data_IF_057784855873
#
_entry.id   IF_057784855873
#
_cell.length_a   1.000
_cell.length_b   1.000
_cell.length_c   1.000
_cell.angle_alpha   90.00
_cell.angle_beta   90.00
_cell.angle_gamma   90.00
#
_symmetry.space_group_name_H-M   'P 1'
#
loop_
_entity.id
_entity.type
_entity.pdbx_description
1 polymer ?
#
# COMPACT_ATOMS: atom_id res chain seq x y z
N UNK A 1 12.12 -31.97 24.21
CA UNK A 1 12.52 -30.51 24.08
C UNK A 1 12.43 -30.12 22.29
N UNK A 2 11.32 -29.19 22.38
CA UNK A 2 10.64 -28.86 21.29
C UNK A 2 11.82 -28.07 20.32
N UNK A 3 11.97 -27.84 19.18
CA UNK A 3 12.99 -27.13 17.78
C UNK A 3 11.57 -26.22 18.05
N UNK A 4 10.95 -25.17 18.79
CA UNK A 4 9.90 -24.42 18.49
C UNK A 4 10.26 -23.01 19.67
N UNK A 5 11.70 -23.51 20.74
CA UNK A 5 12.02 -22.56 21.25
C UNK A 5 13.26 -22.09 21.75
N UNK A 6 13.92 -22.03 20.32
CA UNK A 6 15.14 -21.62 19.70
C UNK A 6 14.52 -20.72 18.82
N UNK A 7 15.50 -19.01 19.19
CA UNK A 7 15.03 -17.71 18.80
C UNK A 7 15.53 -18.07 17.72
N UNK A 8 14.92 -17.29 16.48
CA UNK A 8 15.24 -17.32 15.04
C UNK A 8 16.56 -16.90 14.89
N UNK A 9 17.16 -17.54 14.24
CA UNK A 9 18.54 -17.02 13.62
C UNK A 9 18.32 -15.53 13.58
N UNK A 10 19.18 -14.23 13.77
CA UNK A 10 18.61 -12.92 13.20
C UNK A 10 19.09 -12.91 12.03
N UNK A 11 18.05 -12.22 11.58
CA UNK A 11 18.06 -11.70 9.45
C UNK A 11 18.69 -10.53 9.30
N UNK A 12 20.54 -11.05 9.10
CA UNK A 12 21.46 -9.72 9.09
C UNK A 12 21.32 -9.18 7.70
N UNK A 13 21.22 -8.41 7.20
CA UNK A 13 21.27 -7.65 5.94
C UNK A 13 22.05 -6.57 6.50
N UNK A 14 24.06 -6.69 5.73
CA UNK A 14 25.13 -5.71 5.75
C UNK A 14 24.77 -4.50 4.86
N UNK A 15 24.80 -5.26 3.57
CA UNK A 15 24.90 -4.33 2.09
C UNK A 15 23.62 -3.62 1.94
N UNK A 16 24.00 -2.47 1.14
CA UNK A 16 22.78 -1.96 -0.12
C UNK A 16 22.63 -3.01 -1.23
N UNK A 17 22.16 -2.83 -2.14
CA UNK A 17 22.12 -3.14 -3.49
C UNK A 17 22.11 -1.49 -4.44
N UNK A 18 23.54 -1.81 -5.43
CA UNK A 18 24.05 -0.69 -5.81
C UNK A 18 24.93 -0.94 -7.09
N UNK A 19 24.05 -0.44 -8.08
CA UNK A 19 24.98 -0.65 -9.41
C UNK A 19 24.61 -2.34 -9.96
N UNK A 20 24.01 -2.96 -9.33
CA UNK A 20 24.18 -4.59 -9.56
C UNK A 20 24.25 -5.82 -8.14
N UNK A 21 25.33 -4.61 -7.70
CA UNK A 21 25.95 -5.63 -6.76
C UNK A 21 25.59 -5.02 -5.06
N UNK A 22 26.10 -6.36 -4.36
CA UNK A 22 26.02 -6.07 -2.57
C UNK A 22 26.96 -4.83 -2.39
N UNK A 23 26.58 -3.83 -1.84
CA UNK A 23 27.76 -2.63 -1.10
C UNK A 23 28.00 -2.24 -0.02
N UNK A 24 29.12 -2.03 0.81
CA UNK A 24 28.62 -1.72 2.13
C UNK A 24 28.43 -0.31 1.91
N UNK A 25 27.36 0.43 3.07
CA UNK A 25 27.08 1.25 3.07
C UNK A 25 27.92 2.09 3.54
N UNK A 26 27.69 3.87 3.86
CA UNK A 26 28.21 4.45 4.06
C UNK A 26 28.28 4.74 5.48
N UNK A 27 29.42 4.56 6.41
CA UNK A 27 28.72 4.44 8.00
C UNK A 27 27.34 5.26 8.41
N UNK A 28 26.17 5.06 8.56
CA UNK A 28 25.02 5.31 8.85
C UNK A 28 24.38 4.50 10.28
N UNK A 29 25.32 2.98 10.42
CA UNK A 29 25.14 2.21 11.44
C UNK A 29 24.15 1.15 11.12
N UNK A 30 23.08 0.53 11.73
CA UNK A 30 21.89 -0.12 11.26
C UNK A 30 20.27 -0.21 12.34
N UNK A 31 19.54 -0.31 11.15
CA UNK A 31 18.28 -0.59 11.79
C UNK A 31 17.79 -2.05 12.28
N UNK A 32 17.20 -2.09 13.64
CA UNK A 32 16.40 -2.82 13.98
C UNK A 32 15.36 -3.34 13.48
N UNK A 33 14.76 -4.56 13.01
CA UNK A 33 13.62 -5.27 12.55
C UNK A 33 13.07 -6.05 13.85
N UNK A 34 11.87 -5.20 14.26
CA UNK A 34 11.04 -6.02 15.26
C UNK A 34 9.70 -7.31 14.61
N UNK A 35 9.93 -8.16 15.53
CA UNK A 35 8.59 -8.90 15.60
C UNK A 35 7.26 -7.82 16.14
N UNK A 36 6.42 -7.60 15.45
CA UNK A 36 5.35 -6.68 16.44
C UNK A 36 4.31 -7.58 16.81
N UNK A 37 4.13 -9.03 16.85
CA UNK A 37 3.74 -9.95 17.58
C UNK A 37 4.38 -10.28 19.26
N UNK A 38 5.72 -10.11 19.01
CA UNK A 38 6.85 -10.49 19.83
C UNK A 38 7.26 -9.12 20.84
N UNK A 39 7.55 -8.14 19.99
CA UNK A 39 8.72 -7.30 20.62
C UNK A 39 10.45 -7.61 20.52
N UNK A 40 10.51 -8.93 19.89
CA UNK A 40 11.80 -9.12 19.96
C UNK A 40 12.23 -8.80 18.29
N UNK A 41 13.61 -8.52 18.14
CA UNK A 41 14.11 -7.85 17.33
C UNK A 41 14.87 -9.45 15.95
N UNK A 42 13.97 -9.89 15.51
CA UNK A 42 14.50 -10.35 14.25
C UNK A 42 15.38 -10.71 13.12
N UNK A 43 16.00 -9.22 13.11
CA UNK A 43 16.66 -9.01 12.19
C UNK A 43 17.26 -7.64 12.00
N UNK A 44 18.18 -6.93 11.23
CA UNK A 44 18.88 -5.41 11.43
C UNK A 44 19.28 -5.51 9.40
N UNK A 45 18.95 -4.07 8.97
CA UNK A 45 19.39 -3.76 7.71
C UNK A 45 19.76 -2.51 8.18
N UNK A 46 21.06 -2.50 7.15
CA UNK A 46 21.79 -1.05 7.45
C UNK A 46 20.73 0.16 7.14
N UNK A 47 21.41 1.40 8.27
CA UNK A 47 21.03 2.27 7.83
C UNK A 47 21.60 3.51 7.24
N UNK A 48 21.12 3.43 5.72
CA UNK A 48 21.74 4.24 4.36
C UNK A 48 21.63 5.91 4.44
N UNK A 49 22.46 6.44 4.09
CA UNK A 49 22.76 7.78 3.92
C UNK A 49 22.47 8.62 3.05
N UNK A 50 22.41 10.06 2.86
CA UNK A 50 22.46 10.72 1.46
C UNK A 50 23.63 10.74 0.53
N UNK A 51 24.77 10.06 1.17
CA UNK A 51 25.65 9.66 -0.01
C UNK A 51 25.50 8.34 -0.42
N UNK A 52 25.03 7.28 0.56
CA UNK A 52 24.37 6.26 -0.15
C UNK A 52 23.68 6.34 -1.82
N UNK A 53 22.43 7.50 -1.22
CA UNK A 53 21.31 8.09 -2.36
C UNK A 53 22.55 8.74 -3.44
N UNK A 54 23.02 9.77 -3.25
CA UNK A 54 23.82 10.23 -4.16
C UNK A 54 24.59 8.99 -5.35
N UNK A 55 25.70 7.90 -4.67
CA UNK A 55 25.64 6.73 -5.03
C UNK A 55 24.92 5.65 -6.05
N UNK A 56 23.80 6.23 -5.49
CA UNK A 56 22.59 4.80 -6.12
C UNK A 56 21.89 5.33 -7.38
N UNK A 57 21.90 7.04 -7.03
CA UNK A 57 21.10 7.67 -8.27
C UNK A 57 22.44 7.93 -9.33
N UNK A 58 23.41 7.88 -8.99
CA UNK A 58 24.62 7.93 -10.06
C UNK A 58 25.05 6.69 -10.87
N UNK A 59 24.42 5.61 -10.43
CA UNK A 59 24.39 4.51 -10.91
C UNK A 59 22.67 4.27 -11.72
N UNK A 60 21.78 4.64 -11.13
CA UNK A 60 20.57 4.95 -12.26
C UNK A 60 20.93 5.67 -12.83
N UNK A 61 21.00 6.85 -13.04
CA UNK A 61 21.64 7.68 -14.25
C UNK A 61 22.48 7.72 -15.53
N UNK A 62 23.35 6.65 -14.97
CA UNK A 62 24.33 5.86 -15.81
C UNK A 62 24.29 5.12 -16.54
N UNK A 63 23.02 3.82 -16.05
CA UNK A 63 22.06 3.06 -16.44
C UNK A 63 21.20 3.24 -17.33
N UNK A 64 20.19 4.46 -17.37
CA UNK A 64 19.24 4.87 -18.00
C UNK A 64 19.45 5.50 -19.37
N UNK A 65 20.07 5.22 -20.23
CA UNK A 65 20.07 5.66 -21.38
C UNK A 65 20.41 3.69 -21.94
N UNK A 66 21.06 3.39 -21.44
CA UNK A 66 20.62 1.53 -22.15
C UNK A 66 19.80 0.80 -21.57
N UNK A 67 18.34 1.13 -20.98
CA UNK A 67 17.66 0.04 -20.36
C UNK A 67 16.89 1.18 -20.79
N UNK A 68 16.76 2.36 -21.20
CA UNK A 68 15.29 2.53 -21.96
C UNK A 68 15.37 2.51 -23.58
N UNK A 69 16.62 2.22 -24.23
CA UNK A 69 16.72 1.75 -25.49
C UNK A 69 16.65 0.03 -25.74
N UNK A 70 16.43 -0.53 -24.18
CA UNK A 70 16.01 -1.98 -24.59
C UNK A 70 14.53 -2.20 -25.57
N UNK A 71 14.90 -3.49 -26.39
CA UNK A 71 13.37 -3.20 -26.92
C UNK A 71 12.29 -4.04 -25.98
N UNK A 72 11.16 -3.78 -26.51
CA UNK A 72 10.13 -3.87 -25.30
C UNK A 72 10.32 -5.40 -25.06
N UNK A 73 10.12 -6.12 -25.79
CA UNK A 73 9.91 -7.43 -25.85
C UNK A 73 11.12 -8.35 -24.79
N UNK A 74 12.43 -8.11 -24.92
CA UNK A 74 13.80 -8.24 -23.87
C UNK A 74 13.52 -7.14 -22.53
N UNK A 75 13.07 -6.17 -22.55
CA UNK A 75 12.46 -5.89 -20.97
C UNK A 75 11.32 -6.51 -20.28
N UNK A 76 10.25 -6.91 -21.37
CA UNK A 76 9.60 -7.92 -20.65
C UNK A 76 9.94 -9.45 -20.29
N UNK A 77 10.96 -9.99 -21.14
CA UNK A 77 11.80 -10.81 -20.31
C UNK A 77 12.96 -10.81 -19.44
N UNK A 78 13.52 -9.81 -19.30
CA UNK A 78 13.80 -9.10 -17.69
C UNK A 78 13.00 -9.47 -16.74
N UNK A 79 11.34 -8.91 -17.15
CA UNK A 79 10.30 -9.02 -16.26
C UNK A 79 10.32 -10.42 -15.40
N UNK A 80 10.05 -10.94 -16.42
CA UNK A 80 9.32 -12.51 -17.03
C UNK A 80 10.31 -13.50 -15.51
N UNK A 81 11.47 -13.03 -15.71
CA UNK A 81 12.66 -13.50 -15.20
C UNK A 81 12.48 -13.17 -13.31
N UNK A 82 12.61 -12.04 -13.26
CA UNK A 82 11.90 -11.39 -11.87
C UNK A 82 10.59 -12.26 -11.39
N UNK A 83 10.02 -12.10 -12.12
CA UNK A 83 8.66 -13.06 -11.98
C UNK A 83 9.02 -14.52 -11.15
N UNK A 84 9.70 -15.09 -12.31
CA UNK A 84 9.62 -16.38 -11.70
C UNK A 84 10.77 -16.45 -10.32
N UNK A 85 12.08 -15.47 -10.33
CA UNK A 85 12.61 -15.41 -9.27
C UNK A 85 11.84 -15.65 -8.07
N UNK A 86 11.00 -14.60 -8.26
CA UNK A 86 10.03 -14.27 -7.20
C UNK A 86 9.34 -14.92 -6.64
N UNK A 87 8.22 -15.56 -7.56
CA UNK A 87 7.16 -17.13 -7.74
C UNK A 87 7.84 -17.68 -6.83
N UNK A 88 9.31 -18.18 -6.96
CA UNK A 88 9.98 -19.53 -6.43
C UNK A 88 10.28 -18.84 -4.81
N UNK A 89 10.54 -18.05 -4.52
CA UNK A 89 10.51 -17.36 -2.82
C UNK A 89 9.14 -17.01 -2.07
N UNK A 90 7.91 -17.51 -2.66
CA UNK A 90 6.78 -16.94 -2.35
C UNK A 90 6.46 -17.09 -1.02
N UNK A 91 6.73 -18.41 -0.56
CA UNK A 91 6.62 -19.25 0.78
C UNK A 91 7.52 -18.41 1.78
N UNK A 92 8.66 -18.11 1.11
CA UNK A 92 9.56 -17.16 2.05
C UNK A 92 9.19 -15.63 2.40
N UNK A 93 8.71 -15.69 1.56
CA UNK A 93 7.85 -13.88 1.00
C UNK A 93 6.80 -13.43 2.48
N UNK A 94 6.10 -14.65 2.17
CA UNK A 94 4.82 -14.69 3.39
C UNK A 94 4.92 -14.93 4.37
N UNK A 95 5.95 -15.79 4.80
CA UNK A 95 6.91 -16.14 6.24
C UNK A 95 7.06 -14.60 6.77
N UNK A 96 8.41 -14.07 6.06
CA UNK A 96 8.84 -13.08 6.48
C UNK A 96 8.18 -11.77 6.43
N UNK A 97 7.26 -11.46 5.73
CA UNK A 97 5.86 -10.62 6.39
C UNK A 97 4.95 -11.22 7.11
N UNK A 98 4.88 -12.00 7.57
CA UNK A 98 4.37 -12.38 8.42
C UNK A 98 5.15 -12.27 9.93
N UNK A 99 6.34 -12.15 9.71
CA UNK A 99 7.25 -12.20 11.90
C UNK A 99 7.54 -10.63 11.04
N UNK A 100 8.06 -9.67 9.67
CA UNK A 100 8.08 -8.06 10.12
C UNK A 100 7.29 -7.28 10.04
N UNK A 101 6.12 -7.64 10.05
CA UNK A 101 4.26 -6.99 9.67
C UNK A 101 3.80 -7.67 10.63
N UNK A 102 3.50 -8.95 11.09
CA UNK A 102 2.29 -9.61 11.79
C UNK A 102 1.30 -9.95 10.93
N UNK A 103 1.15 -9.60 9.65
CA UNK A 103 0.15 -10.39 9.02
C UNK A 103 -0.34 -11.96 9.55
N UNK A 104 -1.33 -12.09 9.28
CA UNK A 104 -1.43 -13.68 9.22
C UNK A 104 -1.09 -14.32 8.43
N UNK A 105 -0.27 -15.77 8.44
CA UNK A 105 0.40 -16.21 7.64
C UNK A 105 -0.62 -16.55 6.83
N UNK A 106 -1.88 -17.21 6.45
CA UNK A 106 -2.58 -17.48 5.27
C UNK A 106 -3.60 -16.09 4.87
N UNK A 107 -3.21 -14.57 5.54
CA UNK A 107 -3.63 -13.82 4.51
C UNK A 107 -1.91 -13.30 4.11
N UNK A 108 -0.79 -13.31 4.47
CA UNK A 108 0.33 -12.93 4.14
C UNK A 108 0.65 -13.68 2.52
N UNK A 109 0.32 -15.63 2.63
CA UNK A 109 0.37 -15.91 1.53
C UNK A 109 -0.20 -15.15 0.55
N UNK A 110 -1.51 -15.29 0.46
CA UNK A 110 -2.34 -14.94 -0.59
C UNK A 110 -2.26 -13.59 -0.97
N UNK A 111 -2.20 -12.70 -0.16
CA UNK A 111 -2.28 -11.47 -0.29
C UNK A 111 -0.53 -10.41 -0.52
N UNK A 112 -0.40 -10.82 0.77
CA UNK A 112 1.25 -9.97 1.23
C UNK A 112 2.41 -10.39 -0.37
N UNK A 113 2.39 -11.82 -0.48
CA UNK A 113 2.89 -12.84 -1.59
C UNK A 113 2.54 -12.59 -2.76
N UNK A 114 1.07 -13.45 -2.96
CA UNK A 114 0.54 -13.68 -3.86
C UNK A 114 0.28 -12.73 -5.21
N UNK A 115 -0.30 -11.55 -4.59
CA UNK A 115 -0.63 -10.32 -4.93
C UNK A 115 0.41 -9.25 -6.05
N UNK A 116 1.56 -9.24 -5.43
CA UNK A 116 2.73 -8.78 -6.23
C UNK A 116 3.31 -9.63 -7.43
N UNK A 117 2.87 -10.76 -7.25
CA UNK A 117 3.49 -11.75 -8.22
C UNK A 117 2.06 -11.30 -9.63
N UNK A 118 1.30 -11.23 -9.13
CA UNK A 118 -0.09 -11.15 -10.27
C UNK A 118 0.30 -9.67 -10.97
N UNK A 119 0.18 -8.72 -9.97
CA UNK A 119 1.14 -7.42 -10.55
C UNK A 119 2.14 -7.33 -11.37
N UNK A 120 3.02 -8.16 -10.75
CA UNK A 120 4.30 -7.99 -11.79
C UNK A 120 4.34 -9.14 -12.95
N UNK A 121 3.42 -9.39 -13.29
CA UNK A 121 2.74 -10.69 -14.09
C UNK A 121 2.19 -9.43 -15.11
N UNK A 122 1.35 -8.71 -14.63
CA UNK A 122 0.80 -8.03 -15.73
C UNK A 122 1.65 -6.64 -16.52
N UNK A 123 2.57 -6.34 -15.39
CA UNK A 123 4.06 -5.53 -15.89
C UNK A 123 4.77 -6.54 -16.92
N UNK A 124 5.07 -7.68 -17.27
CA UNK A 124 5.37 -8.40 -18.09
C UNK A 124 5.16 -7.95 -19.80
N UNK A 125 3.11 -8.36 -19.27
CA UNK A 125 2.92 -8.34 -20.25
C UNK A 125 2.61 -6.68 -21.36
N UNK A 126 2.45 -5.95 -20.11
CA UNK A 126 2.40 -4.21 -20.35
C UNK A 126 3.75 -3.99 -21.08
N UNK A 127 4.66 -4.21 -20.63
CA UNK A 127 6.79 -4.07 -21.15
C UNK A 127 6.74 -4.53 -22.60
N UNK A 128 5.72 -5.82 -22.96
CA UNK A 128 5.96 -6.23 -24.12
C UNK A 128 5.11 -5.65 -25.14
N UNK A 129 4.29 -4.55 -24.65
CA UNK A 129 2.81 -3.90 -25.81
C UNK A 129 2.92 -2.33 -25.36
N UNK A 130 4.47 -1.28 -25.11
CA UNK A 130 4.25 -0.31 -24.89
C UNK A 130 2.58 0.52 -25.68
N UNK A 131 2.57 1.53 -24.97
CA UNK A 131 1.76 2.24 -25.34
C UNK A 131 1.62 2.41 -26.91
N UNK A 132 0.63 2.76 -27.78
CA UNK A 132 1.01 3.23 -29.56
C UNK A 132 1.08 4.38 -29.43
N UNK A 133 1.94 4.74 -30.50
CA UNK A 133 2.15 6.45 -30.95
C UNK A 133 1.11 6.72 -31.63
N UNK A 134 0.64 7.98 -31.57
CA UNK A 134 -0.01 8.29 -32.26
C UNK A 134 -0.06 9.45 -33.31
N UNK A 135 -0.76 9.56 -34.37
CA UNK A 135 -0.45 11.05 -35.32
C UNK A 135 -1.78 11.73 -34.75
N UNK A 136 -1.50 13.45 -34.65
CA UNK A 136 -2.09 14.27 -34.13
C UNK A 136 -2.11 15.42 -35.29
N UNK A 137 -2.76 15.36 -36.79
CA UNK A 137 -2.06 16.41 -37.87
C UNK A 137 -1.12 16.10 -38.11
N UNK A 138 0.46 16.82 -38.04
CA UNK A 138 1.31 16.30 -38.85
C UNK A 138 2.37 16.25 -37.43
N UNK A 139 2.05 16.02 -36.26
CA UNK A 139 2.69 16.06 -35.06
C UNK A 139 2.56 14.03 -34.82
N UNK A 140 4.18 13.52 -34.48
CA UNK A 140 3.50 12.12 -33.98
C UNK A 140 4.26 12.15 -32.32
N UNK A 141 2.63 11.90 -31.87
CA UNK A 141 3.07 11.73 -30.48
C UNK A 141 3.67 10.62 -30.28
N UNK A 142 4.66 10.88 -29.33
CA UNK A 142 5.51 9.80 -28.72
C UNK A 142 5.63 9.75 -27.08
N UNK A 143 5.01 8.62 -26.79
CA UNK A 143 5.86 8.42 -24.83
C UNK A 143 7.05 7.96 -24.57
N UNK A 144 7.85 8.57 -23.49
CA UNK A 144 9.37 7.95 -23.43
C UNK A 144 9.50 8.21 -21.95
N UNK A 145 10.39 7.16 -21.25
CA UNK A 145 10.76 6.91 -19.85
C UNK A 145 11.25 8.39 -19.55
N UNK A 146 10.26 8.87 -17.83
CA UNK A 146 10.97 9.90 -17.53
C UNK A 146 12.43 9.93 -17.15
N UNK A 147 12.45 8.80 -16.33
CA UNK A 147 14.09 8.95 -16.23
C UNK A 147 14.69 8.31 -15.03
N UNK A 148 15.15 8.99 -13.94
CA UNK A 148 15.69 8.41 -12.61
C UNK A 148 14.18 7.98 -12.13
N UNK A 149 13.94 7.37 -11.10
CA UNK A 149 12.56 7.47 -10.33
C UNK A 149 13.11 7.12 -9.34
N UNK A 150 12.78 7.61 -7.93
CA UNK A 150 12.75 7.77 -6.20
C UNK A 150 11.67 7.05 -5.89
N UNK A 151 11.37 5.87 -6.03
CA UNK A 151 10.53 5.33 -5.08
C UNK A 151 10.92 5.10 -3.57
N UNK A 152 9.73 5.62 -2.85
CA UNK A 152 9.72 5.11 -1.63
C UNK A 152 8.07 5.04 -0.88
N UNK A 153 8.56 3.66 0.09
CA UNK A 153 7.40 3.09 0.14
C UNK A 153 6.89 2.51 1.56
N UNK A 154 5.63 2.27 1.81
CA UNK A 154 4.88 2.37 3.59
C UNK A 154 5.34 0.51 3.81
N UNK A 155 4.91 0.48 4.90
CA UNK A 155 5.38 -0.77 5.68
C UNK A 155 3.97 -2.05 5.95
N UNK A 156 2.65 -1.46 5.10
CA UNK A 156 1.90 -2.50 5.57
C UNK A 156 1.51 -3.09 4.62
N UNK A 157 1.68 -2.83 3.29
CA UNK A 157 2.50 -4.09 1.90
C UNK A 157 3.26 -4.02 1.34
N UNK A 158 4.46 -4.97 1.81
CA UNK A 158 5.79 -4.49 1.90
C UNK A 158 5.91 -5.11 0.55
N UNK A 159 6.02 -5.83 -0.46
CA UNK A 159 6.38 -6.09 -1.57
C UNK A 159 5.44 -5.40 -2.80
N UNK A 160 4.09 -5.46 -2.15
CA UNK A 160 3.14 -5.26 -3.26
C UNK A 160 3.24 -3.72 -3.50
N UNK A 161 3.30 -3.02 -2.40
CA UNK A 161 3.70 -1.36 -3.08
C UNK A 161 5.27 -0.92 -3.55
N UNK A 162 5.97 -1.86 -2.82
CA UNK A 162 7.35 -1.63 -3.75
C UNK A 162 7.48 -2.79 -5.52
N UNK A 163 6.63 -3.49 -5.81
CA UNK A 163 6.05 -3.87 -6.93
C UNK A 163 5.30 -3.01 -8.02
N UNK A 164 4.21 -2.92 -6.95
CA UNK A 164 3.13 -1.45 -7.52
C UNK A 164 4.03 -0.03 -8.08
N UNK A 165 5.19 0.05 -8.22
CA UNK A 165 6.05 1.09 -8.33
C UNK A 165 7.26 0.87 -9.20
N UNK A 166 7.85 -0.19 -9.03
CA UNK A 166 9.22 -0.48 -9.64
C UNK A 166 9.10 -1.40 -10.87
N UNK A 167 8.14 -2.47 -10.71
CA UNK A 167 7.79 -2.88 -12.40
C UNK A 167 7.23 -1.86 -12.99
N UNK A 168 5.96 -1.39 -12.66
CA UNK A 168 5.58 -0.03 -14.05
C UNK A 168 7.05 0.69 -14.29
N UNK A 169 7.81 1.57 -13.25
CA UNK A 169 8.45 1.98 -13.90
C UNK A 169 9.70 1.84 -14.67
N UNK A 170 10.25 0.06 -14.34
CA UNK A 170 10.83 -0.64 -15.59
C UNK A 170 9.95 -1.27 -16.50
N UNK A 171 8.96 -1.59 -16.92
CA UNK A 171 7.88 -1.83 -17.98
C UNK A 171 8.42 -0.15 -18.85
N UNK A 172 8.51 1.00 -18.21
CA UNK A 172 8.14 2.27 -19.04
C UNK A 172 9.63 2.42 -19.81
N UNK A 173 10.64 1.91 -19.47
CA UNK A 173 12.10 1.73 -19.31
C UNK A 173 12.97 2.98 -18.72
N UNK A 174 12.24 3.15 -17.34
CA UNK A 174 12.64 3.98 -16.15
C UNK A 174 14.10 3.26 -15.36
N UNK A 175 14.66 4.21 -14.84
CA UNK A 175 15.65 3.33 -13.78
C UNK A 175 15.19 3.88 -12.15
N UNK A 176 15.36 3.03 -11.13
CA UNK A 176 14.84 2.88 -9.92
C UNK A 176 15.97 3.08 -8.89
N UNK A 177 15.58 4.15 -7.71
CA UNK A 177 15.98 3.95 -6.69
C UNK A 177 15.12 3.77 -5.58
N UNK A 178 14.98 2.92 -5.26
CA UNK A 178 13.97 2.04 -4.02
C UNK A 178 15.05 2.53 -2.58
N UNK A 179 13.63 3.15 -1.24
CA UNK A 179 13.89 3.38 -0.32
C UNK A 179 12.61 2.72 0.29
N UNK A 180 12.78 1.31 1.06
CA UNK A 180 11.28 0.82 1.55
C UNK A 180 11.02 1.18 3.07
N UNK A 181 10.47 0.92 3.36
CA UNK A 181 10.17 1.32 5.02
C UNK A 181 11.12 0.33 5.95
N UNK A 182 11.43 1.39 7.15
CA UNK A 182 12.03 1.01 7.84
C UNK A 182 11.86 0.02 8.73
N UNK A 183 10.63 -0.10 9.01
CA UNK A 183 9.87 -1.06 9.60
C UNK A 183 9.59 -2.83 9.44
N UNK A 184 9.75 -2.18 7.75
CA UNK A 184 9.40 -3.77 7.09
C UNK A 184 10.48 -4.00 6.44
N UNK A 185 11.80 -3.84 6.23
CA UNK A 185 12.46 -3.64 5.04
C UNK A 185 13.32 -5.23 4.53
N UNK A 186 12.79 -6.30 5.33
CA UNK A 186 13.67 -7.74 4.85
C UNK A 186 12.40 -8.28 3.89
N UNK A 187 11.40 -8.01 3.70
CA UNK A 187 10.87 -8.42 2.32
C UNK A 187 11.21 -7.49 0.94
N UNK A 188 11.68 -6.62 0.99
CA UNK A 188 12.32 -5.48 -0.18
C UNK A 188 13.60 -6.31 -0.45
N UNK A 189 14.45 -6.74 0.32
CA UNK A 189 15.71 -7.80 0.45
C UNK A 189 15.70 -9.00 -0.43
N UNK A 190 14.43 -9.24 0.01
CA UNK A 190 14.13 -10.89 -1.00
C UNK A 190 13.98 -10.56 -2.13
N UNK A 191 13.10 -9.43 -2.30
CA UNK A 191 13.20 -8.76 -4.09
C UNK A 191 14.76 -8.64 -4.66
N UNK A 192 15.34 -7.99 -4.13
CA UNK A 192 16.54 -7.59 -4.06
C UNK A 192 17.63 -8.97 -4.94
N UNK A 193 17.33 -10.11 -3.85
CA UNK A 193 17.89 -11.43 -3.79
C UNK A 193 17.64 -11.62 -5.40
N UNK A 194 15.95 -11.73 -5.61
CA UNK A 194 15.48 -11.69 -6.70
C UNK A 194 15.75 -11.21 -7.92
N UNK A 195 16.60 -9.85 -7.94
CA UNK A 195 16.79 -9.05 -9.12
C UNK A 195 17.96 -9.19 -9.35
N UNK A 196 18.84 -10.06 -8.32
CA UNK A 196 20.03 -9.97 -8.55
C UNK A 196 20.17 -11.77 -9.48
N UNK A 197 18.90 -12.22 -9.09
CA UNK A 197 18.77 -13.74 -10.07
C UNK A 197 18.79 -13.43 -11.38
N UNK A 198 17.45 -12.87 -11.47
CA UNK A 198 17.41 -12.45 -12.66
C UNK A 198 17.92 -11.84 -14.15
N UNK A 199 19.14 -10.94 -13.37
CA UNK A 199 20.16 -10.38 -14.23
C UNK A 199 19.87 -9.20 -14.74
N UNK A 200 19.41 -8.44 -14.08
CA UNK A 200 19.06 -7.21 -14.47
C UNK A 200 19.85 -6.02 -14.27
N UNK A 201 19.85 -5.64 -15.79
CA UNK A 201 21.64 -4.60 -15.85
C UNK A 201 21.85 -3.82 -14.85
N UNK A 202 23.19 -3.64 -14.29
CA UNK A 202 23.94 -3.08 -13.23
C UNK A 202 23.04 -1.51 -13.20
N UNK A 203 22.78 -1.20 -12.05
CA UNK A 203 21.99 0.34 -11.90
C UNK A 203 20.70 0.55 -12.14
N UNK A 204 19.85 -0.66 -12.86
CA UNK A 204 18.81 -0.50 -13.69
C UNK A 204 17.99 -0.24 -12.00
N UNK A 205 17.92 -1.38 -11.11
CA UNK A 205 17.31 -0.76 -9.70
C UNK A 205 18.47 -0.83 -8.64
N UNK A 206 18.13 0.15 -8.02
CA UNK A 206 19.13 -0.08 -6.69
C UNK A 206 18.12 -0.13 -5.30
N UNK A 207 19.02 -0.05 -4.07
CA UNK A 207 18.11 -0.24 -2.52
C UNK A 207 18.93 0.45 -2.14
N UNK A 208 18.25 1.35 -1.33
CA UNK A 208 18.62 2.26 -0.14
C UNK A 208 17.75 2.04 0.99
N UNK A 209 18.02 1.44 2.10
CA UNK A 209 17.24 1.36 3.12
C UNK A 209 17.49 2.50 3.81
N UNK A 210 16.67 2.95 5.11
CA UNK A 210 17.27 3.54 5.56
C UNK A 210 15.27 4.98 6.03
N UNK A 211 15.94 5.40 7.04
CA UNK A 211 14.70 6.21 7.85
C UNK A 211 13.90 7.28 7.00
N UNK A 212 12.87 7.32 6.54
CA UNK A 212 12.23 8.94 5.82
C UNK A 212 13.01 9.96 6.10
N UNK A 213 13.25 10.87 7.19
CA UNK A 213 14.27 12.00 7.06
C UNK A 213 15.69 12.17 6.58
N UNK A 214 16.12 11.14 6.70
CA UNK A 214 17.28 10.89 6.14
C UNK A 214 17.42 10.55 4.56
N UNK A 215 17.14 8.99 4.06
CA UNK A 215 17.19 8.91 3.08
C UNK A 215 16.01 8.99 2.24
N UNK A 216 14.70 9.09 2.84
CA UNK A 216 13.66 9.63 2.02
C UNK A 216 13.37 10.73 1.83
N UNK A 217 14.28 11.90 2.45
CA UNK A 217 14.44 12.91 2.14
C UNK A 217 15.64 13.72 0.99
N UNK A 218 16.35 12.87 1.28
CA UNK A 218 17.33 12.85 0.63
C UNK A 218 17.19 12.69 -1.13
N UNK A 219 16.25 11.38 -0.85
CA UNK A 219 15.85 10.96 -2.30
C UNK A 219 14.86 12.01 -3.01
N UNK A 220 13.90 12.05 -2.46
CA UNK A 220 12.96 13.31 -2.58
C UNK A 220 13.49 14.91 -3.03
N UNK A 221 14.76 15.11 -2.83
CA UNK A 221 15.22 16.39 -2.79
C UNK A 221 16.66 16.31 -3.66
N UNK A 222 16.87 15.05 -4.32
CA UNK A 222 17.49 14.62 -5.05
C UNK A 222 18.18 15.41 -6.74
N UNK A 223 18.76 16.34 -6.97
CA UNK A 223 19.39 16.99 -8.57
C UNK A 223 18.73 15.88 -9.63
N UNK A 224 19.16 14.67 -9.40
CA UNK A 224 19.17 14.06 -10.71
C UNK A 224 18.00 13.13 -10.58
N UNK A 225 17.07 12.94 -10.05
CA UNK A 225 15.35 11.71 -9.78
C UNK A 225 14.67 12.71 -10.40
N UNK A 226 13.63 12.38 -11.83
CA UNK A 226 13.27 12.85 -12.50
C UNK A 226 11.45 12.42 -12.14
N UNK A 227 11.24 11.92 -11.72
CA UNK A 227 10.00 11.52 -10.63
C UNK A 227 10.16 10.83 -9.50
N UNK A 228 9.44 11.24 -8.30
CA UNK A 228 9.17 10.91 -6.84
C UNK A 228 8.11 10.30 -6.73
N UNK A 229 7.89 8.75 -6.46
CA UNK A 229 6.42 7.84 -6.55
C UNK A 229 6.81 7.48 -4.70
N UNK A 230 5.81 8.21 -4.25
CA UNK A 230 5.75 7.81 -2.87
C UNK A 230 4.07 7.74 -2.34
N UNK A 231 4.21 6.23 -1.62
CA UNK A 231 3.07 5.77 -1.34
C UNK A 231 3.29 6.32 0.64
N UNK A 232 2.03 6.56 1.71
CA UNK A 232 2.73 6.39 2.69
C UNK A 232 1.66 7.50 3.27
N UNK A 233 1.90 8.12 4.59
CA UNK A 233 0.98 9.40 4.94
C UNK A 233 0.77 10.50 4.51
N UNK A 234 -0.37 11.29 4.32
CA UNK A 234 -0.89 12.94 3.49
C UNK A 234 0.26 13.50 4.03
N UNK A 235 0.60 13.53 5.22
CA UNK A 235 2.03 14.78 5.74
C UNK A 235 3.36 14.43 5.13
N UNK A 236 3.69 13.07 4.81
CA UNK A 236 5.09 13.13 4.66
C UNK A 236 4.27 13.27 2.94
N UNK A 237 3.79 12.57 2.47
CA UNK A 237 3.44 13.20 0.99
C UNK A 237 3.32 14.75 0.55
N UNK A 238 2.91 15.79 1.22
CA UNK A 238 3.08 16.75 1.06
C UNK A 238 4.85 17.24 1.10
N UNK A 239 5.26 16.92 2.08
CA UNK A 239 6.44 16.39 2.70
C UNK A 239 7.74 16.56 1.09
N UNK A 240 7.20 15.58 0.83
CA UNK A 240 8.04 14.80 -0.14
C UNK A 240 7.42 16.30 -1.72
N UNK A 241 6.38 16.37 -1.65
CA UNK A 241 5.90 17.43 -2.88
C UNK A 241 6.65 18.91 -2.52
N UNK A 242 6.96 19.12 -1.27
CA UNK A 242 7.27 20.91 -1.07
C UNK A 242 8.68 20.15 -1.51
N UNK A 243 9.87 19.33 -0.72
CA UNK A 243 11.20 18.52 -1.33
C UNK A 243 11.10 18.54 -3.03
N UNK A 244 10.40 18.45 -4.07
CA UNK A 244 10.24 18.09 -5.34
C UNK A 244 9.84 19.10 -6.04
N UNK A 245 9.88 20.39 -5.46
CA UNK A 245 8.83 21.60 -6.12
C UNK A 245 10.26 22.75 -6.64
N UNK A 246 11.22 23.01 -6.17
CA UNK A 246 12.36 23.57 -6.47
C UNK A 246 12.77 22.84 -7.89
N UNK A 247 12.83 21.91 -8.02
CA UNK A 247 13.51 21.12 -9.21
C UNK A 247 12.06 20.64 -10.13
N UNK A 248 11.14 21.59 -9.92
CA UNK A 248 9.54 20.54 -10.87
C UNK A 248 9.87 19.40 -11.11
N UNK A 249 9.87 18.38 -10.23
CA UNK A 249 9.85 16.92 -10.43
C UNK A 249 8.51 16.42 -10.06
N UNK A 250 8.70 15.88 -10.75
CA UNK A 250 7.32 15.16 -11.23
C UNK A 250 6.59 14.28 -9.57
N UNK A 251 5.84 14.04 -9.08
CA UNK A 251 5.62 13.84 -7.96
C UNK A 251 4.40 12.58 -7.85
N UNK A 252 3.92 11.21 -8.09
CA UNK A 252 3.14 9.83 -7.96
C UNK A 252 2.97 10.27 -6.42
N UNK A 253 1.82 10.75 -5.70
CA UNK A 253 1.48 10.16 -4.81
C UNK A 253 -0.05 9.28 -4.13
N UNK A 254 0.25 8.48 -3.26
CA UNK A 254 -0.88 7.62 -2.72
C UNK A 254 -0.78 7.64 -1.33
N UNK A 255 -1.67 8.48 -0.79
CA UNK A 255 -2.00 9.03 0.40
C UNK A 255 -2.83 8.84 1.53
N UNK A 256 -3.32 7.51 1.21
CA UNK A 256 -4.27 6.70 2.52
C UNK A 256 -5.58 7.51 2.25
N UNK A 257 -6.82 6.76 2.93
CA UNK A 257 -7.92 7.20 2.74
C UNK A 257 -9.14 7.15 3.83
N UNK A 258 -9.77 7.50 4.18
CA UNK A 258 -11.15 7.44 5.07
C UNK A 258 -12.14 6.57 4.09
N UNK A 259 -12.47 5.91 3.40
CA UNK A 259 -13.15 4.85 2.53
C UNK A 259 -14.88 4.33 3.05
N UNK A 260 -16.02 4.92 2.51
CA UNK A 260 -17.09 4.78 2.54
C UNK A 260 -17.80 3.43 1.96
N UNK A 261 -17.97 2.57 2.75
CA UNK A 261 -18.70 1.23 2.68
C UNK A 261 -20.54 1.87 2.49
N UNK A 262 -21.32 2.04 1.67
CA UNK A 262 -22.43 2.74 1.22
C UNK A 262 -23.57 1.39 1.27
N UNK A 263 -24.26 1.06 2.15
CA UNK A 263 -25.29 0.05 2.12
C UNK A 263 -26.64 0.44 1.77
N UNK A 264 -27.17 0.59 0.65
CA UNK A 264 -28.80 1.11 -0.15
C UNK A 264 -29.80 0.04 1.05
N UNK A 265 -31.10 0.30 1.15
CA UNK A 265 -32.08 0.27 2.05
C UNK A 265 -32.49 -1.55 1.57
N UNK A 266 -32.39 -1.57 0.24
CA UNK A 266 -32.78 -2.68 -1.02
C UNK A 266 -31.48 -3.93 -0.74
N UNK A 267 -30.49 -3.47 -0.41
CA UNK A 267 -28.84 -4.70 -0.75
C UNK A 267 -29.52 -5.39 0.59
N UNK A 268 -28.53 -6.78 -0.15
CA UNK A 268 -28.19 -7.96 1.20
C UNK A 268 -27.32 -7.27 1.90
N UNK A 269 -27.78 -7.03 3.17
CA UNK A 269 -27.54 -6.48 3.94
C UNK A 269 -26.67 -7.63 4.97
N UNK A 270 -26.99 -9.00 5.25
CA UNK A 270 -25.75 -9.77 5.67
C UNK A 270 -24.74 -9.84 5.27
N UNK A 271 -24.82 -9.86 3.57
CA UNK A 271 -23.04 -9.97 2.48
C UNK A 271 -22.81 -8.90 2.88
N UNK A 272 -22.92 -7.66 2.72
CA UNK A 272 -22.75 -6.09 2.43
C UNK A 272 -22.37 -6.01 4.24
N UNK A 273 -22.58 -6.26 5.09
CA UNK A 273 -21.95 -6.44 6.24
C UNK A 273 -21.06 -7.30 6.74
N UNK A 274 -21.22 -8.30 5.98
CA UNK A 274 -20.01 -9.77 6.28
C UNK A 274 -18.60 -8.99 5.74
N UNK A 275 -18.96 -8.88 4.47
CA UNK A 275 -17.86 -8.28 3.41
C UNK A 275 -17.04 -7.42 4.07
N UNK A 276 -18.21 -6.29 4.44
CA UNK A 276 -17.70 -4.73 4.93
C UNK A 276 -16.57 -5.17 6.05
N UNK A 277 -17.24 -5.44 7.29
CA UNK A 277 -15.85 -5.64 8.46
C UNK A 277 -14.87 -6.43 7.91
N UNK A 278 -14.81 -7.44 6.99
CA UNK A 278 -13.38 -7.99 6.74
C UNK A 278 -12.78 -7.28 5.87
N UNK A 279 -13.52 -6.19 4.88
CA UNK A 279 -12.59 -5.31 4.25
C UNK A 279 -12.33 -4.62 5.72
N UNK A 280 -13.02 -3.38 5.97
CA UNK A 280 -12.21 -2.87 7.16
C UNK A 280 -11.00 -3.49 8.02
N UNK A 281 -10.81 -4.99 8.70
CA UNK A 281 -10.42 -5.39 9.74
C UNK A 281 -8.98 -5.92 8.67
N UNK A 282 -9.21 -6.04 7.15
CA UNK A 282 -8.07 -6.41 6.55
C UNK A 282 -6.55 -6.08 7.08
N UNK A 283 -5.96 -7.10 7.00
CA UNK A 283 -4.03 -6.40 7.80
C UNK A 283 -4.23 -5.63 8.47
N UNK A 284 -5.38 -6.25 10.01
CA UNK A 284 -5.69 -5.38 10.89
C UNK A 284 -6.04 -4.31 11.12
N UNK A 285 -6.74 -3.97 9.98
CA UNK A 285 -6.93 -2.36 9.15
C UNK A 285 -6.03 -1.62 8.81
N UNK A 286 -5.01 -1.89 8.74
CA UNK A 286 -3.25 -1.50 8.36
C UNK A 286 -3.87 -1.28 6.65
N UNK A 287 -4.48 -0.79 5.74
CA UNK A 287 -5.11 -0.53 4.54
C UNK A 287 -5.61 0.29 3.97
N UNK A 288 -4.71 1.59 3.18
CA UNK A 288 -5.37 2.97 2.79
C UNK A 288 -6.91 2.39 2.20
N UNK A 289 -6.69 1.80 1.54
CA UNK A 289 -8.52 1.66 1.18
C UNK A 289 -9.76 0.78 1.87
N UNK A 290 -8.81 0.52 3.15
CA UNK A 290 -10.13 -0.14 4.17
C UNK A 290 -11.55 0.75 4.13
N UNK A 291 -12.57 0.21 4.20
CA UNK A 291 -13.67 0.72 4.22
C UNK A 291 -14.01 1.07 6.16
N UNK A 292 -13.44 1.82 6.16
CA UNK A 292 -13.64 2.52 8.08
C UNK A 292 -15.02 3.54 7.70
N UNK A 293 -15.67 3.73 7.01
CA UNK A 293 -17.23 4.15 7.50
C UNK A 293 -18.13 3.15 6.96
N UNK A 294 -18.64 2.49 7.27
CA UNK A 294 -19.98 2.00 6.75
C UNK A 294 -21.38 3.01 7.53
N UNK A 295 -21.67 3.27 5.73
CA UNK A 295 -22.94 4.18 6.01
C UNK A 295 -24.10 2.83 5.73
N UNK A 296 -24.86 3.08 6.24
CA UNK A 296 -26.36 2.23 6.67
C UNK A 296 -27.56 2.77 6.89
N UNK A 297 -28.65 2.68 5.29
CA UNK A 297 -29.95 2.55 5.75
C UNK A 297 -30.84 2.84 6.88
N UNK A 298 -31.09 3.70 7.73
CA UNK A 298 -31.57 4.11 8.86
C UNK A 298 -32.69 3.29 9.19
N UNK A 299 -33.53 2.57 8.47
CA UNK A 299 -34.54 1.57 8.32
C UNK A 299 -33.82 0.31 8.95
N UNK A 300 -32.76 0.29 8.27
CA UNK A 300 -32.04 -1.52 8.62
C UNK A 300 -30.75 -1.30 9.46
N UNK A 301 -30.77 -0.03 10.66
CA UNK A 301 -29.39 0.17 11.15
C UNK A 301 -29.35 -0.24 12.29
N UNK A 302 -30.22 -0.70 13.13
CA UNK A 302 -30.72 -1.58 14.09
C UNK A 302 -29.90 -3.35 13.76
N UNK A 303 -30.42 -3.27 12.73
CA UNK A 303 -30.04 -4.78 12.28
C UNK A 303 -28.63 -4.95 11.95
N UNK A 304 -28.56 -3.65 11.56
CA UNK A 304 -26.92 -3.94 10.40
C UNK A 304 -25.85 -4.04 11.55
N UNK A 305 -26.56 -3.27 12.53
CA UNK A 305 -25.65 -3.36 13.80
C UNK A 305 -25.28 -4.53 15.01
N UNK A 306 -26.64 -5.45 14.61
CA UNK A 306 -26.65 -6.86 15.56
C UNK A 306 -25.32 -7.75 14.13
N UNK A 307 -25.63 -7.55 13.06
CA UNK A 307 -25.06 -7.93 11.66
C UNK A 307 -23.23 -7.79 12.24
N UNK A 308 -23.25 -6.51 12.61
CA UNK A 308 -21.68 -6.11 12.68
C UNK A 308 -20.85 -6.58 13.59
N UNK A 309 -21.54 -6.64 15.20
CA UNK A 309 -21.09 -7.15 16.38
C UNK A 309 -20.69 -8.93 15.93
N UNK A 310 -22.06 -9.78 15.46
CA UNK A 310 -21.40 -10.88 15.39
C UNK A 310 -20.41 -10.83 14.23
N UNK A 311 -19.99 -10.38 13.50
CA UNK A 311 -19.24 -10.94 12.40
C UNK A 311 -17.79 -10.17 12.79
N UNK A 312 -17.94 -9.27 13.59
CA UNK A 312 -16.46 -8.65 14.82
C UNK A 312 -15.86 -9.55 15.31
N UNK A 313 -17.00 -10.36 16.26
CA UNK A 313 -16.62 -11.44 17.18
C UNK A 313 -15.52 -12.68 16.55
N UNK A 314 -15.63 -12.73 15.03
CA UNK A 314 -14.95 -13.75 14.73
C UNK A 314 -13.75 -13.43 14.62
N UNK A 315 -13.12 -12.29 14.74
CA UNK A 315 -11.12 -11.38 14.16
C UNK A 315 -10.64 -11.53 15.74
N UNK A 316 -10.52 -12.63 16.06
CA UNK A 316 -9.36 -12.36 17.42
C UNK A 316 -7.93 -12.40 16.97
N UNK A 317 -7.49 -11.20 17.46
CA UNK A 317 -6.18 -11.24 17.71
C UNK A 317 -5.42 -12.00 18.41
N UNK A 318 -4.26 -12.94 17.37
CA UNK A 318 -3.14 -14.00 17.73
C UNK A 318 -2.18 -14.00 17.41
N UNK A 319 -1.35 -14.89 17.39
CA UNK A 319 -0.23 -15.01 16.62
C UNK A 319 -0.15 -15.55 15.22
N UNK A 320 0.53 -14.47 14.23
CA UNK A 320 0.40 -14.87 12.69
C UNK A 320 0.62 -16.33 12.63
N UNK A 321 1.49 -16.71 12.97
CA UNK A 321 1.33 -18.43 12.82
C UNK A 321 0.61 -19.64 12.89
N UNK A 322 -0.37 -19.26 13.99
CA UNK A 322 -1.79 -19.87 14.08
C UNK A 322 -2.79 -20.07 12.43
N UNK A 323 -3.19 -21.17 12.07
CA UNK A 323 -4.17 -21.22 11.41
C UNK A 323 -5.40 -20.64 11.65
N UNK A 324 -5.60 -20.37 13.14
CA UNK A 324 -7.09 -19.66 13.25
C UNK A 324 -7.02 -18.12 13.70
N UNK A 325 -5.78 -17.62 13.97
CA UNK A 325 -5.79 -16.22 13.79
C UNK A 325 -5.93 -15.34 12.46
N UNK A 326 -7.00 -14.52 12.23
CA UNK A 326 -7.68 -13.82 12.22
C UNK A 326 -7.25 -12.14 11.90
N UNK A 327 -6.77 -11.90 12.77
CA UNK A 327 -6.23 -10.40 12.74
C UNK A 327 -4.49 -10.74 13.81
N UNK A 328 -3.63 -9.63 12.84
CA UNK A 328 -2.18 -9.74 13.67
C UNK A 328 -2.30 -8.38 14.65
N UNK A 329 -1.00 -8.32 14.84
CA UNK A 329 -0.95 -7.05 15.33
C UNK A 329 -0.55 -6.08 15.05
N UNK A 330 -0.37 -4.79 15.44
CA UNK A 330 -0.34 -3.61 14.18
C UNK A 330 1.24 -3.56 14.20
N UNK A 331 1.75 -3.02 13.23
CA UNK A 331 3.69 -2.93 12.52
C UNK A 331 4.13 -2.65 13.79
N UNK A 332 4.10 -1.56 14.90
CA UNK A 332 4.90 -0.93 16.16
C UNK A 332 3.93 -0.48 17.10
N UNK A 333 4.53 -0.51 18.06
CA UNK A 333 4.51 0.16 19.90
C UNK A 333 3.50 1.66 19.12
N UNK A 334 4.53 2.28 18.42
CA UNK A 334 3.83 3.91 17.79
C UNK A 334 2.41 3.90 17.41
N UNK A 335 2.12 2.86 15.97
CA UNK A 335 0.98 2.14 15.83
C UNK A 335 -0.04 2.39 16.62
N UNK A 336 0.27 1.16 17.44
CA UNK A 336 -0.75 0.79 18.22
C UNK A 336 -1.37 2.04 19.62
N UNK A 337 -0.36 2.85 20.14
CA UNK A 337 -0.45 3.97 20.83
C UNK A 337 -1.14 5.16 19.69
N UNK A 338 -1.07 5.51 18.63
CA UNK A 338 -1.56 5.58 17.81
C UNK A 338 -3.66 5.44 17.41
N UNK A 339 -3.62 4.11 17.69
CA UNK A 339 -4.34 3.92 17.12
C UNK A 339 -5.93 4.19 18.46
N UNK A 340 -5.24 3.04 19.57
CA UNK A 340 -5.81 3.39 21.17
C UNK A 340 -6.18 4.81 21.13
N UNK A 341 -5.01 6.04 21.25
CA UNK A 341 -5.62 7.26 20.61
C UNK A 341 -6.76 7.71 20.40
N UNK A 342 -7.19 6.77 18.83
CA UNK A 342 -8.14 6.85 18.32
C UNK A 342 -9.53 6.82 19.04
N UNK A 343 -9.17 5.31 19.44
CA UNK A 343 -10.21 4.78 20.40
C UNK A 343 -10.77 5.51 21.45
N UNK A 344 -10.21 5.98 22.55
CA UNK A 344 -10.09 7.05 23.61
C UNK A 344 -11.02 8.24 23.16
N UNK A 345 -10.66 8.76 21.90
CA UNK A 345 -11.29 10.12 21.86
C UNK A 345 -12.19 9.42 21.22
N UNK A 346 -12.62 8.64 20.36
CA UNK A 346 -13.95 8.29 20.34
C UNK A 346 -15.24 7.92 21.16
N UNK A 347 -14.71 7.39 22.28
CA UNK A 347 -15.38 7.15 23.77
C UNK A 347 -15.49 8.73 24.19
N UNK A 348 -14.63 9.02 24.48
CA UNK A 348 -14.73 10.54 24.90
C UNK A 348 -15.53 11.61 23.98
N UNK A 349 -15.78 11.94 22.80
CA UNK A 349 -16.69 12.36 21.87
C UNK A 349 -18.39 11.61 22.01
N UNK A 350 -17.89 10.30 22.62
CA UNK A 350 -19.51 10.15 22.77
C UNK A 350 -20.12 9.13 21.93
N UNK A 351 -19.50 8.84 21.00
CA UNK A 351 -20.02 7.37 20.53
C UNK A 351 -19.88 6.15 20.89
N UNK A 352 -20.66 5.89 20.25
CA UNK A 352 -21.58 4.25 20.93
C UNK A 352 -20.53 2.94 20.87
N UNK A 353 -20.05 2.32 21.50
CA UNK A 353 -19.13 0.71 21.37
C UNK A 353 -19.91 0.11 21.03
N UNK A 354 -19.80 -0.58 20.19
CA UNK A 354 -20.90 -1.77 20.10
C UNK A 354 -19.64 -2.97 19.99
N UNK A 355 -18.82 -2.77 19.52
CA UNK A 355 -17.59 -4.48 19.86
C UNK A 355 -16.66 -3.78 20.05
N UNK A 356 -15.75 -4.67 21.14
CA UNK A 356 -13.70 -4.23 21.18
C UNK A 356 -13.78 -2.77 22.11
N UNK A 357 -13.03 -1.91 21.97
CA UNK A 357 -12.35 -1.58 23.07
C UNK A 357 -11.59 -1.36 24.09
N UNK A 358 -10.95 -0.52 24.42
CA UNK A 358 -9.94 -0.86 25.22
C UNK A 358 -9.93 -1.96 26.75
N UNK A 359 -11.24 -2.40 27.13
CA UNK A 359 -10.95 -3.81 28.28
C UNK A 359 -11.40 -4.89 27.43
N UNK A 360 -11.22 -4.96 26.02
CA UNK A 360 -11.15 -6.18 25.39
C UNK A 360 -9.76 -7.22 25.28
N UNK A 361 -9.99 -8.82 25.62
CA UNK A 361 -9.14 -9.20 25.77
C UNK A 361 -8.11 -9.70 24.74
N UNK A 362 -6.75 -9.23 25.01
CA UNK A 362 -5.83 -9.25 24.05
C UNK A 362 -4.64 -10.10 24.61
N UNK A 363 -3.54 -10.93 23.32
CA UNK A 363 -2.35 -11.17 23.88
C UNK A 363 -1.51 -10.37 24.83
N UNK A 364 -0.56 -10.97 26.13
CA UNK A 364 0.00 -11.05 26.78
C UNK A 364 0.62 -9.47 26.22
N UNK A 365 1.44 -10.19 25.31
CA UNK A 365 2.95 -9.45 24.25
C UNK A 365 2.45 -9.04 22.70
N UNK A 366 3.39 -7.95 22.46
CA UNK A 366 2.97 -7.72 21.20
C UNK A 366 1.90 -6.37 21.16
N UNK A 367 2.37 -5.80 19.68
CA UNK A 367 1.25 -4.53 19.30
C UNK A 367 -0.25 -5.02 18.81
N UNK A 368 -0.61 -5.63 19.83
CA UNK A 368 -2.59 -5.72 19.53
C UNK A 368 -2.98 -4.46 19.43
N UNK A 369 -4.53 -4.73 18.75
CA UNK A 369 -5.74 -3.69 19.53
C UNK A 369 -6.12 -4.36 19.18
N UNK A 370 -8.02 -4.35 19.63
CA UNK A 370 -8.92 -5.12 20.11
C UNK A 370 -9.75 -4.69 18.52
N UNK A 371 -10.09 -5.26 17.61
CA UNK A 371 -11.05 -4.91 16.64
C UNK A 371 -12.67 -4.08 17.22
N UNK A 372 -12.27 -2.82 16.75
CA UNK A 372 -13.33 -1.98 17.72
C UNK A 372 -14.28 -1.52 16.66
N UNK A 373 -15.50 -1.59 17.18
CA UNK A 373 -16.70 -0.55 16.35
C UNK A 373 -17.34 0.31 17.28
N UNK A 374 -17.58 1.52 16.50
CA UNK A 374 -18.50 2.62 17.19
C UNK A 374 -20.21 2.47 15.94
N UNK A 375 -20.81 2.78 16.67
CA UNK A 375 -22.18 3.40 16.31
C UNK A 375 -22.05 4.73 16.67
N UNK A 376 -23.54 5.16 15.63
CA UNK A 376 -24.36 6.65 15.98
C UNK A 376 -22.93 7.67 15.77
N UNK A 377 -22.08 7.35 14.99
CA UNK A 377 -20.86 8.13 14.53
C UNK A 377 -21.05 9.13 13.42
N UNK A 378 -21.31 10.65 14.45
CA UNK A 378 -21.76 11.69 13.59
C UNK A 378 -20.51 11.89 12.25
N UNK A 379 -21.35 12.42 11.19
CA UNK A 379 -20.30 12.65 9.49
C UNK A 379 -18.71 13.59 10.28
N UNK A 380 -19.12 14.51 11.04
CA UNK A 380 -18.30 15.47 10.94
C UNK A 380 -16.83 14.99 12.92
N UNK A 381 -17.84 14.14 13.25
CA UNK A 381 -16.53 13.66 14.26
C UNK A 381 -15.28 13.09 13.55
N UNK A 382 -13.67 13.52 14.45
CA UNK A 382 -12.69 13.02 14.48
C UNK A 382 -13.03 11.41 14.01
N UNK A 383 -13.24 10.90 14.57
CA UNK A 383 -13.35 9.36 13.93
C UNK A 383 -14.23 9.08 12.71
N UNK A 384 -14.86 9.80 12.27
CA UNK A 384 -15.38 9.69 10.56
C UNK A 384 -14.49 10.72 9.86
N UNK A 385 -13.30 11.61 10.06
CA UNK A 385 -12.94 12.62 9.10
C UNK A 385 -11.13 11.83 9.20
N UNK A 386 -10.83 11.13 10.46
CA UNK A 386 -9.03 10.73 10.33
C UNK A 386 -9.05 9.53 9.80
N UNK A 387 -7.88 9.19 8.96
CA UNK A 387 -7.80 7.88 9.11
C UNK A 387 -6.80 7.58 10.11
N UNK A 388 -7.42 6.07 10.67
CA UNK A 388 -6.93 5.54 12.32
C UNK A 388 -5.98 4.44 11.69
N UNK A 389 -6.17 3.82 10.36
CA UNK A 389 -5.37 2.92 9.96
C UNK A 389 -4.77 2.09 11.12
N UNK A 390 -5.89 1.21 11.37
CA UNK A 390 -5.92 0.06 12.57
C UNK A 390 -7.82 -0.34 12.40
N UNK A 391 -7.76 -1.35 13.56
CA UNK A 391 -8.99 -2.11 13.60
C UNK A 391 -10.10 -1.53 13.81
N UNK A 392 -10.45 -0.56 13.80
CA UNK A 392 -11.40 0.73 13.79
C UNK A 392 -12.41 1.08 12.55
N UNK A 393 -13.93 0.70 13.23
CA UNK A 393 -15.18 1.17 12.14
C UNK A 393 -15.86 1.80 12.88
N UNK A 394 -16.44 3.04 12.00
CA UNK A 394 -17.91 4.30 12.35
C UNK A 394 -18.54 3.39 11.15
N UNK A 395 -19.73 3.37 12.45
CA UNK A 395 -20.99 2.74 11.80
C UNK A 395 -22.03 4.55 11.79
N UNK A 396 -22.77 4.81 10.00
CA UNK A 396 -23.16 5.79 9.99
C UNK A 396 -24.66 5.83 9.33
N UNK A 397 -25.67 6.04 10.18
CA UNK A 397 -26.72 5.79 9.55
C UNK A 397 -27.22 7.02 8.54
N UNK A 398 -28.04 6.75 7.31
CA UNK A 398 -28.62 7.96 6.34
C UNK A 398 -29.83 7.66 5.90
N UNK A 399 -30.44 8.43 5.66
CA UNK A 399 -32.11 8.47 5.58
C UNK A 399 -32.58 8.53 4.06
N UNK A 400 -31.30 8.85 3.02
CA UNK A 400 -31.56 8.62 1.64
C UNK A 400 -30.50 8.11 1.20
N UNK A 401 -30.56 8.34 -0.67
CA UNK A 401 -29.40 8.11 -0.82
C UNK A 401 -28.44 9.74 -1.57
N UNK A 402 -29.19 10.54 -1.15
CA UNK A 402 -28.46 12.32 -1.45
C UNK A 402 -27.61 12.32 -0.27
N UNK A 403 -28.24 11.99 0.61
CA UNK A 403 -27.32 11.88 2.42
C UNK A 403 -26.31 11.06 2.31
N UNK A 404 -26.79 10.05 1.73
CA UNK A 404 -25.59 8.99 1.70
C UNK A 404 -24.26 9.10 0.73
N UNK A 405 -24.78 9.74 -0.37
CA UNK A 405 -23.70 10.36 -0.95
C UNK A 405 -22.84 11.55 -0.55
N UNK A 406 -23.63 12.51 0.24
CA UNK A 406 -23.33 13.58 0.98
C UNK A 406 -22.22 13.28 2.19
N UNK A 407 -22.98 11.92 2.77
CA UNK A 407 -21.82 11.68 3.70
C UNK A 407 -20.48 10.68 3.77
N UNK A 408 -20.84 10.54 2.26
CA UNK A 408 -19.44 9.34 1.64
C UNK A 408 -18.51 10.70 0.95
N UNK A 409 -19.29 11.68 0.20
CA UNK A 409 -18.30 12.88 0.27
C UNK A 409 -17.33 13.91 0.84
N UNK A 410 -17.97 14.16 2.12
CA UNK A 410 -17.80 14.51 3.48
C UNK A 410 -16.42 14.32 3.81
N UNK A 411 -15.34 14.05 3.32
CA UNK A 411 -14.25 13.52 3.80
C UNK A 411 -12.59 14.39 2.60
N UNK A 412 -12.06 14.77 3.24
CA UNK A 412 -10.77 15.13 2.42
C UNK A 412 -10.08 14.20 2.10
N UNK A 413 -10.68 12.89 1.94
CA UNK A 413 -10.16 12.07 1.35
C UNK A 413 -10.90 11.41 -0.17
N UNK A 414 -10.37 10.50 -0.73
CA UNK A 414 -11.00 9.80 -2.16
C UNK A 414 -10.46 8.78 -3.02
N UNK A 415 -10.19 7.55 -1.98
CA UNK A 415 -8.97 6.58 -2.45
C UNK A 415 -9.85 5.13 -2.89
N UNK A 416 -10.81 4.74 -2.46
CA UNK A 416 -11.68 3.83 -2.41
C UNK A 416 -13.26 3.74 -1.67
N UNK A 417 -13.82 3.08 -1.91
CA UNK A 417 -15.51 2.81 -1.18
C UNK A 417 -15.97 1.90 -2.06
N UNK A 418 -17.56 1.44 -1.16
CA UNK A 418 -18.36 0.85 -2.19
C UNK A 418 -19.56 0.63 -2.23
N UNK A 419 -20.13 0.44 -3.04
CA UNK A 419 -22.10 0.88 -2.71
C UNK A 419 -22.74 -0.57 -3.15
N UNK A 420 -23.85 -1.03 -2.33
CA UNK A 420 -24.27 -2.43 -2.24
C UNK A 420 -25.60 -1.94 -2.61
N UNK A 421 -26.64 -2.55 -3.28
CA UNK A 421 -27.87 -2.65 -3.63
C UNK A 421 -28.27 -3.63 -4.69
N UNK A 422 -29.72 -4.26 -4.61
CA UNK A 422 -30.29 -5.28 -4.72
C UNK A 422 -30.14 -4.94 -6.41
N UNK A 423 -30.80 -3.54 -6.90
CA UNK A 423 -30.53 -2.96 -8.05
C UNK A 423 -28.50 -2.61 -8.41
N UNK A 424 -28.55 -3.14 -9.23
CA UNK A 424 -27.04 -2.94 -9.62
C UNK A 424 -26.72 -1.49 -10.36
N UNK A 425 -27.66 -1.30 -10.93
CA UNK A 425 -27.96 0.27 -11.94
C UNK A 425 -28.16 1.58 -11.08
N UNK A 426 -28.93 0.90 -9.62
CA UNK A 426 -28.82 2.15 -8.74
C UNK A 426 -27.33 1.95 -7.96
N UNK A 427 -27.11 1.10 -7.30
CA UNK A 427 -25.27 0.85 -7.22
C UNK A 427 -24.72 1.62 -8.20
N UNK A 428 -24.35 1.31 -8.84
CA UNK A 428 -23.72 2.17 -10.38
C UNK A 428 -23.70 3.47 -10.38
N UNK A 429 -25.56 4.21 -9.88
CA UNK A 429 -25.89 5.24 -10.13
C UNK A 429 -25.28 6.58 -9.12
N UNK A 430 -24.95 5.63 -8.15
CA UNK A 430 -24.60 6.07 -6.48
C UNK A 430 -22.87 5.88 -6.51
N UNK A 431 -22.53 4.90 -7.24
CA UNK A 431 -20.81 4.76 -7.31
C UNK A 431 -20.41 6.19 -8.49
N UNK A 432 -21.15 6.65 -9.62
CA UNK A 432 -20.47 7.27 -10.47
C UNK A 432 -20.89 8.68 -9.64
N UNK A 433 -21.59 9.24 -8.43
CA UNK A 433 -21.40 10.55 -8.11
C UNK A 433 -20.86 10.50 -6.44
N UNK A 434 -19.89 9.37 -6.75
CA UNK A 434 -18.50 9.28 -5.38
C UNK A 434 -17.18 9.72 -5.69
N UNK A 435 -16.47 10.93 -5.07
CA UNK A 435 -15.50 11.37 -5.11
C UNK A 435 -14.14 10.79 -4.94
N UNK A 436 -14.33 9.40 -5.40
CA UNK A 436 -13.40 8.14 -4.63
C UNK A 436 -12.70 7.53 -6.00
N UNK A 437 -11.47 7.28 -5.98
CA UNK A 437 -10.56 6.49 -7.04
C UNK A 437 -11.07 5.04 -7.71
N UNK A 438 -11.46 4.57 -6.90
CA UNK A 438 -11.84 2.92 -7.04
C UNK A 438 -13.44 2.80 -6.25
N UNK A 439 -14.31 2.49 -6.70
CA UNK A 439 -15.68 2.16 -5.81
C UNK A 439 -16.24 0.11 -6.54
N UNK A 440 -16.10 -0.29 -5.55
CA UNK A 440 -16.38 -1.73 -5.76
C UNK A 440 -18.10 -1.69 -5.28
N UNK A 441 -18.57 -2.44 -6.67
CA UNK A 441 -20.29 -2.41 -6.74
C UNK A 441 -20.56 -4.07 -6.04
N UNK A 442 -21.40 -3.82 -4.88
CA UNK A 442 -21.97 -5.29 -4.47
C UNK A 442 -20.53 -6.15 -4.46
N UNK A 443 -19.49 -5.87 -4.04
CA UNK A 443 -18.10 -6.29 -3.62
C UNK A 443 -17.04 -7.34 -5.30
N UNK A 444 -17.45 -6.40 -5.67
CA UNK A 444 -16.48 -6.45 -6.71
C UNK A 444 -15.43 -6.68 -6.87
N UNK A 445 -14.61 -7.81 -7.31
CA UNK A 445 -13.48 -8.11 -7.63
C UNK A 445 -11.91 -7.29 -7.68
N UNK A 446 -11.00 -7.43 -7.10
CA UNK A 446 -10.03 -6.27 -7.28
C UNK A 446 -9.29 -6.92 -8.43
N UNK A 447 -9.23 -5.60 -9.44
CA UNK A 447 -8.82 -6.10 -10.62
C UNK A 447 -6.95 -5.10 -11.31
N UNK A 448 -5.84 -6.06 -11.06
CA UNK A 448 -4.83 -5.18 -11.15
C UNK A 448 -4.38 -4.78 -12.44
N UNK A 449 -5.08 -4.79 -13.55
CA UNK A 449 -5.45 -4.13 -14.61
C UNK A 449 -6.11 -2.71 -14.92
N UNK A 450 -6.78 -2.78 -13.98
CA UNK A 450 -7.57 -0.98 -13.77
C UNK A 450 -7.11 -0.42 -12.91
N UNK A 451 -6.96 1.36 -13.13
CA UNK A 451 -6.11 2.01 -12.57
C UNK A 451 -6.49 2.27 -11.16
N UNK A 452 -5.40 2.58 -10.08
CA UNK A 452 -5.36 2.81 -8.15
C UNK A 452 -5.15 3.67 -8.21
N UNK A 453 -5.51 4.78 -7.28
CA UNK A 453 -5.14 6.09 -6.68
C UNK A 453 -6.17 6.96 -6.48
N UNK A 454 -6.03 7.71 -5.46
CA UNK A 454 -6.46 8.87 -5.11
C UNK A 454 -7.21 9.89 -5.81
N UNK A 455 -8.52 10.49 -5.23
CA UNK A 455 -9.11 11.73 -5.45
C UNK A 455 -9.17 12.34 -4.42
N UNK A 456 -9.21 13.71 -4.43
CA UNK A 456 -8.47 15.09 -2.84
C UNK A 456 -7.14 14.67 -2.50
N UNK A 457 -7.28 14.86 -1.17
CA UNK A 457 -5.85 14.52 -0.51
C UNK A 457 -5.52 13.34 -0.56
N UNK A 458 -5.94 12.11 -1.21
CA UNK A 458 -5.87 10.78 -1.41
C UNK A 458 -4.55 10.29 -1.94
N UNK A 459 -4.38 11.15 -2.87
CA UNK A 459 -3.12 11.39 -3.77
C UNK A 459 -3.10 12.02 -5.11
N UNK A 460 -2.02 11.99 -5.81
CA UNK A 460 -1.65 12.55 -7.46
C UNK A 460 -1.53 11.55 -8.19
N UNK A 461 -2.13 11.37 -9.08
CA UNK A 461 -1.44 10.13 -10.13
C UNK A 461 -2.21 8.89 -9.97
N UNK A 462 -1.40 8.14 -11.05
CA UNK A 462 -2.26 6.43 -10.67
C UNK A 462 -1.50 5.49 -10.85
N UNK A 463 -1.53 4.41 -10.13
CA UNK A 463 -0.63 3.44 -10.14
C UNK A 463 -1.34 1.59 -10.76
N UNK A 464 -0.93 1.00 -10.54
CA UNK A 464 -1.61 -0.33 -11.80
C UNK A 464 -2.08 -0.01 -13.04
N UNK A 465 -2.40 -1.51 -14.12
CA UNK A 465 -2.58 -1.25 -15.32
C UNK A 465 -2.02 -0.63 -16.22
N UNK A 466 -2.21 -0.46 -17.02
CA UNK A 466 -1.31 0.63 -18.26
C UNK A 466 -1.11 1.76 -17.68
N UNK A 467 -2.51 2.35 -17.00
CA UNK A 467 -2.08 3.36 -16.42
C UNK A 467 -0.57 4.26 -15.71
N UNK A 468 -0.93 3.11 -14.52
CA UNK A 468 0.51 2.94 -13.74
C UNK A 468 1.54 3.11 -14.85
N UNK A 469 1.84 2.27 -16.22
CA UNK A 469 3.34 2.69 -16.86
C UNK A 469 2.95 4.07 -16.70
N UNK A 470 1.80 4.60 -17.50
CA UNK A 470 1.61 6.04 -18.09
C UNK A 470 2.29 6.87 -17.13
N UNK A 471 2.00 6.76 -16.09
CA UNK A 471 2.77 7.61 -15.00
C UNK A 471 4.04 7.79 -15.30
N UNK A 472 5.01 6.58 -15.79
CA UNK A 472 6.66 7.02 -15.72
C UNK A 472 6.79 7.30 -16.90
N UNK A 473 6.57 7.55 -17.57
CA UNK A 473 6.48 8.20 -18.84
C UNK A 473 6.01 9.87 -19.20
N UNK A 474 6.75 10.59 -20.31
CA UNK A 474 6.59 11.76 -20.99
C UNK A 474 6.37 11.84 -22.12
N UNK A 475 5.03 12.69 -22.38
CA UNK A 475 4.19 12.66 -23.89
C UNK A 475 5.71 13.53 -24.80
N UNK A 476 5.69 13.49 -25.83
CA UNK A 476 6.81 14.13 -26.95
C UNK A 476 6.00 14.31 -28.07
N UNK A 477 5.56 15.58 -28.67
CA UNK A 477 4.96 16.05 -30.11
C UNK A 477 6.23 15.83 -30.95
N UNK A 478 6.67 15.13 -32.10
CA UNK A 478 7.41 15.20 -33.09
C UNK A 478 7.14 16.02 -34.42
N UNK A 479 7.03 17.08 -34.74
CA UNK A 479 6.17 17.76 -35.82
C UNK A 479 7.40 17.57 -37.25
N UNK A 480 6.46 16.91 -38.45
CA UNK A 480 6.87 16.36 -39.35
C UNK A 480 6.71 17.16 -40.11
#
# INVERSE_FOLDING_TARGET
MDLADAPPALLVRRHLHVAGDWVDPADGGTIPVENPATGEIIGQVPAGTPADVDRAVAAARAAFPGWAATAPDERAAHLDRLHAALAARADEIARTVALELGTPLKLATRVQAGLPLTVLRSMVDLAARPPAEETIGNSLVVRQPVGVVGAITPWNYPLHQVVAKVAPALAAGCTVVLKPSELTPLTAYLLFDAVTEAGLPPGVVNLVPGTGPVVGEALAAHPDVDLVSFTGSTATGRRIAHLAADRIARVALELGGKSANVILADADLPTAVKVGVGNALLNSGQTCTAWTRMLVHRDRYAEALDLVAAAVAGYRPGDPFDPATRLGPLVSAAQAERVRGHVDRALADGARLVAGGPDAPLPPRGHFVAPTVFADVHPDSALAQEEVFGPVLAVIPFADTDEAVAIANNSRYGLAGAVWSADEEAALAVARRLRTGQVDVNGGAFNPLAPFGGYKQSGLGRELGGYGVEEFTELKAIQR
#
